data_IF_572894045725
#
_entry.id   IF_572894045725
#
_cell.length_a   1.000
_cell.length_b   1.000
_cell.length_c   1.000
_cell.angle_alpha   90.00
_cell.angle_beta   90.00
_cell.angle_gamma   90.00
#
_symmetry.space_group_name_H-M   'P 1'
#
loop_
_entity.id
_entity.type
_entity.pdbx_description
1 polymer ?
#
# COMPACT_ATOMS: atom_id res chain seq x y z
N UNK A 1 -7.20 8.23 -4.62
CA UNK A 1 -6.86 7.04 -5.64
C UNK A 1 -5.75 7.18 -5.50
N UNK A 2 -4.76 7.07 -4.59
CA UNK A 2 -3.68 6.86 -4.25
C UNK A 2 -2.96 5.48 -4.18
N UNK A 3 -3.38 4.47 -4.28
CA UNK A 3 -3.33 3.30 -4.32
C UNK A 3 -2.57 2.87 -5.73
N UNK A 4 -3.55 2.95 -6.59
CA UNK A 4 -3.06 2.54 -7.83
C UNK A 4 -2.28 3.10 -8.72
N UNK A 5 -1.75 4.15 -8.02
CA UNK A 5 -0.70 5.35 -9.07
C UNK A 5 0.58 4.80 -8.24
N UNK A 6 0.24 5.04 -7.03
CA UNK A 6 1.84 4.46 -5.85
C UNK A 6 2.18 3.29 -6.45
N UNK A 7 1.47 1.76 -6.62
CA UNK A 7 2.06 1.14 -7.50
C UNK A 7 2.51 0.88 -8.70
N UNK A 8 2.09 1.89 -9.11
CA UNK A 8 2.45 2.04 -10.85
C UNK A 8 3.73 2.54 -11.00
N UNK A 9 4.18 3.61 -9.99
CA UNK A 9 5.38 3.95 -9.28
C UNK A 9 6.81 3.23 -9.47
N UNK A 10 6.23 2.01 -8.02
CA UNK A 10 6.56 1.10 -7.40
C UNK A 10 7.48 0.27 -8.63
N UNK A 11 6.42 -0.55 -9.49
CA UNK A 11 6.57 -1.36 -10.22
C UNK A 11 7.37 -0.03 -11.48
N UNK A 12 7.30 0.49 -11.50
CA UNK A 12 8.23 1.52 -12.63
C UNK A 12 9.78 1.52 -12.11
N UNK A 13 9.90 1.24 -11.00
CA UNK A 13 11.55 1.80 -10.43
C UNK A 13 11.26 3.01 -9.34
N UNK A 14 10.26 4.00 -9.77
CA UNK A 14 10.05 4.75 -8.75
C UNK A 14 9.67 4.63 -7.16
N UNK A 15 10.57 3.85 -6.37
CA UNK A 15 10.21 3.28 -5.03
C UNK A 15 9.67 4.90 -4.22
N UNK A 16 10.52 5.86 -4.37
CA UNK A 16 10.22 6.68 -3.31
C UNK A 16 8.94 7.73 -3.52
N UNK A 17 8.64 7.86 -4.58
CA UNK A 17 7.61 8.77 -5.21
C UNK A 17 6.07 7.18 -4.47
N UNK A 18 6.54 6.32 -4.78
CA UNK A 18 5.65 5.10 -4.52
C UNK A 18 5.25 5.67 -2.99
N UNK A 19 5.99 5.30 -2.05
CA UNK A 19 6.30 5.51 -0.68
C UNK A 19 4.97 6.82 -0.46
N UNK A 20 6.01 8.16 -1.01
CA UNK A 20 5.40 9.28 -0.77
C UNK A 20 3.87 9.44 -1.24
N UNK A 21 3.23 8.90 -2.07
CA UNK A 21 1.72 8.40 -2.07
C UNK A 21 1.30 8.05 -1.28
N UNK A 22 1.64 7.25 -0.49
CA UNK A 22 0.71 5.86 0.69
C UNK A 22 1.04 7.13 1.63
N UNK A 23 1.92 7.84 1.86
CA UNK A 23 1.69 8.58 3.43
C UNK A 23 1.21 9.62 3.19
N UNK A 24 0.68 10.23 1.69
CA UNK A 24 -0.04 11.30 1.62
C UNK A 24 -1.45 11.19 1.61
N UNK A 25 -1.66 9.33 1.74
CA UNK A 25 -3.35 8.86 1.23
C UNK A 25 -3.47 8.68 2.98
N UNK A 26 -2.40 8.45 3.72
CA UNK A 26 -2.72 7.87 5.56
C UNK A 26 -3.04 9.30 5.83
N UNK A 27 -2.15 10.59 5.34
CA UNK A 27 -2.41 12.19 6.18
C UNK A 27 -3.94 12.29 5.67
N UNK A 28 -4.54 12.21 4.71
CA UNK A 28 -5.72 12.10 4.02
C UNK A 28 -6.47 11.43 4.70
N UNK A 29 -7.16 10.21 5.14
CA UNK A 29 -7.37 9.87 6.20
C UNK A 29 -7.48 10.55 7.08
N UNK A 30 -6.53 10.75 7.90
CA UNK A 30 -6.68 11.23 9.07
C UNK A 30 -7.41 12.49 9.14
N UNK A 31 -7.37 13.48 8.31
CA UNK A 31 -8.46 14.37 7.54
C UNK A 31 -9.96 14.23 7.31
N UNK A 32 -10.35 12.84 6.96
CA UNK A 32 -11.81 12.71 6.88
C UNK A 32 -12.86 12.93 7.93
N UNK A 33 -12.52 13.56 9.15
CA UNK A 33 -13.31 13.93 10.52
C UNK A 33 -14.08 12.49 10.74
N UNK A 34 -14.74 12.86 11.61
CA UNK A 34 -15.33 11.85 12.73
C UNK A 34 -15.85 10.72 11.56
N UNK A 35 -14.94 9.32 11.61
CA UNK A 35 -15.44 8.24 11.23
C UNK A 35 -15.25 7.36 12.04
N UNK A 36 -16.41 6.39 11.56
CA UNK A 36 -16.40 5.20 12.73
C UNK A 36 -15.00 4.46 12.38
N UNK A 37 -14.41 3.71 13.55
CA UNK A 37 -13.35 3.41 13.41
C UNK A 37 -13.23 1.84 12.42
N UNK A 38 -14.23 1.02 12.11
CA UNK A 38 -14.40 0.31 11.15
C UNK A 38 -13.97 0.87 9.87
N UNK A 39 -14.56 2.12 9.80
CA UNK A 39 -14.91 2.40 8.79
C UNK A 39 -13.08 3.29 8.07
N UNK A 40 -12.47 3.56 9.06
CA UNK A 40 -11.23 4.11 9.09
C UNK A 40 -10.07 2.91 8.58
N UNK A 41 -10.20 1.99 9.36
CA UNK A 41 -9.57 0.69 9.33
C UNK A 41 -9.65 0.03 7.96
N UNK A 42 -10.84 0.08 7.06
CA UNK A 42 -11.34 -0.49 5.68
C UNK A 42 -10.13 0.23 4.63
N UNK A 43 -9.77 1.67 5.01
CA UNK A 43 -9.10 2.69 3.88
C UNK A 43 -7.53 2.60 4.65
N UNK A 44 -7.22 2.58 6.26
CA UNK A 44 -6.22 2.50 6.35
C UNK A 44 -5.08 1.00 6.15
N UNK A 45 -5.56 0.23 6.10
CA UNK A 45 -5.06 -1.61 6.20
C UNK A 45 -4.55 -1.59 4.63
N UNK A 46 -5.13 -1.17 3.38
CA UNK A 46 -4.72 -1.07 2.46
C UNK A 46 -3.54 -0.31 2.15
N UNK A 47 -3.39 0.74 2.72
CA UNK A 47 -2.35 1.36 2.50
C UNK A 47 -1.16 1.25 3.40
N UNK A 48 -1.14 0.71 4.81
CA UNK A 48 -0.40 0.22 5.54
C UNK A 48 0.37 -1.36 5.08
N UNK A 49 -0.63 -1.51 4.03
CA UNK A 49 -0.11 -3.06 3.94
C UNK A 49 0.55 -2.53 2.58
N UNK A 50 0.62 -1.52 1.59
CA UNK A 50 1.53 -1.78 0.63
C UNK A 50 2.48 -0.89 1.06
N UNK A 51 2.46 0.20 2.09
CA UNK A 51 3.88 0.66 2.62
C UNK A 51 4.59 0.02 3.15
N UNK A 52 4.12 -1.18 4.22
CA UNK A 52 5.32 -2.28 4.57
C UNK A 52 5.47 -3.16 3.18
N UNK A 53 4.96 -3.63 2.43
CA UNK A 53 5.55 -4.37 0.87
C UNK A 53 6.89 -3.54 0.49
N UNK A 54 6.40 -1.84 0.39
CA UNK A 54 7.37 -1.23 -0.38
C UNK A 54 8.42 -0.76 0.22
N UNK A 55 8.22 -0.67 1.80
CA UNK A 55 9.90 -0.46 2.90
C UNK A 55 10.29 -1.85 2.87
N UNK A 56 9.69 -2.80 2.96
CA UNK A 56 10.47 -3.91 3.19
C UNK A 56 10.08 -4.38 4.86
N UNK A 57 9.91 -3.21 6.15
CA UNK A 57 9.20 -3.11 7.27
C UNK A 57 7.58 -2.89 7.49
N UNK A 58 7.71 -3.34 9.33
CA UNK A 58 6.12 -3.30 9.28
C UNK A 58 5.46 -2.05 9.12
N UNK A 59 4.43 -1.70 9.12
CA UNK A 59 3.70 -0.27 8.81
C UNK A 59 3.29 -0.07 9.78
N UNK A 60 2.70 0.79 10.77
CA UNK A 60 1.92 1.31 11.64
C UNK A 60 1.06 2.43 11.59
N UNK A 61 0.28 2.87 11.64
CA UNK A 61 -0.68 3.93 12.05
C UNK A 61 -1.63 4.10 13.16
N UNK A 62 -1.69 4.98 14.19
CA UNK A 62 -2.86 5.10 15.03
C UNK A 62 -2.83 3.27 16.01
N UNK A 63 -3.65 2.99 15.89
CA UNK A 63 -4.09 1.62 16.68
C UNK A 63 -3.33 0.36 15.53
N UNK A 64 -3.21 0.55 14.31
CA UNK A 64 -3.29 0.00 13.09
C UNK A 64 -1.87 -0.87 12.92
N UNK A 65 -1.00 -1.92 12.58
CA UNK A 65 0.09 -1.97 12.68
C UNK A 65 -0.01 -3.56 11.67
N UNK A 66 0.54 -3.37 10.23
CA UNK A 66 0.89 -4.86 9.63
C UNK A 66 2.24 -4.91 9.52
N UNK A 67 2.65 -6.26 8.93
CA UNK A 67 3.90 -6.86 8.93
C UNK A 67 3.75 -6.49 6.80
N UNK A 68 5.03 -6.42 6.53
CA UNK A 68 5.00 -6.86 5.03
C UNK A 68 4.79 -8.37 4.75
N UNK A 69 4.04 -8.32 3.65
CA UNK A 69 3.32 -9.71 2.86
C UNK A 69 4.23 -9.71 2.10
N UNK A 70 5.22 -9.24 1.46
CA UNK A 70 5.88 -9.45 -0.03
C UNK A 70 7.18 -10.48 0.81
N UNK A 71 6.99 -11.94 0.15
CA UNK A 71 7.68 -12.29 -0.35
C UNK A 71 8.04 -11.25 -1.98
N UNK A 72 9.26 -11.38 -2.19
CA UNK A 72 9.21 -10.80 -3.86
C UNK A 72 8.20 -11.02 -4.35
N UNK A 73 7.96 -10.17 -5.50
CA UNK A 73 7.25 -10.85 -6.91
C UNK A 73 7.69 -12.04 -7.34
N UNK A 74 7.60 -12.93 -7.08
CA UNK A 74 7.66 -14.40 -8.14
C UNK A 74 7.23 -13.88 -9.22
N UNK A 75 7.67 -13.03 -10.78
CA UNK A 75 7.51 -12.84 -11.79
C UNK A 75 6.10 -14.63 -11.76
N UNK A 76 5.28 -14.12 -11.82
CA UNK A 76 4.25 -15.53 -12.46
C UNK A 76 4.77 -15.45 -14.31
N UNK A 77 5.99 -15.68 -13.97
CA UNK A 77 5.85 -16.62 -15.35
C UNK A 77 5.27 -17.67 -15.80
N UNK A 78 3.83 -17.23 -15.63
CA UNK A 78 2.97 -18.64 -16.63
C UNK A 78 1.51 -18.09 -17.17
N UNK A 79 2.00 -17.79 -18.32
CA UNK A 79 1.60 -17.68 -19.45
C UNK A 79 2.73 -18.07 -20.47
N UNK A 80 2.69 -19.60 -21.01
CA UNK A 80 3.03 -20.10 -22.58
C UNK A 80 1.66 -20.01 -23.05
N UNK A 81 1.13 -19.53 -24.14
CA UNK A 81 0.31 -20.40 -25.09
C UNK A 81 -1.04 -20.19 -25.27
N UNK A 82 -1.31 -19.14 -25.80
CA UNK A 82 -1.90 -19.47 -27.01
C UNK A 82 -3.10 -20.36 -27.45
N UNK A 83 -4.12 -20.66 -28.01
CA UNK A 83 -4.93 -21.41 -28.56
C UNK A 83 -6.00 -20.68 -29.26
#
# INVERSE_FOLDING_TARGET
RYLPVAQYYYESGNKDRAIELIEVALKSVDRLGPIPDHTKQYYLTPLLQALANYTGEPACHADLCVAPQNKAPETQESLPEQE
#
